data_IF_011838873586
#
_entry.id   IF_011838873586
#
_cell.length_a   1.000
_cell.length_b   1.000
_cell.length_c   1.000
_cell.angle_alpha   90.00
_cell.angle_beta   90.00
_cell.angle_gamma   90.00
#
_symmetry.space_group_name_H-M   'P 1'
#
loop_
_entity.id
_entity.type
_entity.pdbx_description
1 polymer ?
#
# COMPACT_ATOMS: atom_id res chain seq x y z
N UNK A 1 -21.25 -8.65 -1.35
CA UNK A 1 -20.68 -8.36 -2.37
C UNK A 1 -21.26 -9.60 -3.32
N UNK A 2 -21.15 -9.27 -4.80
CA UNK A 2 -21.32 -10.61 -5.52
C UNK A 2 -19.89 -10.48 -6.34
N UNK A 3 -19.83 -11.75 -7.07
CA UNK A 3 -18.49 -12.21 -7.85
C UNK A 3 -17.30 -11.33 -8.54
N UNK A 4 -18.98 -10.52 -9.56
CA UNK A 4 -18.38 -9.45 -10.18
C UNK A 4 -17.80 -8.26 -9.83
N UNK A 5 -17.76 -7.97 -8.86
CA UNK A 5 -17.74 -6.53 -7.52
C UNK A 5 -16.31 -7.12 -6.63
N UNK A 6 -16.66 -8.31 -6.50
CA UNK A 6 -14.84 -9.30 -6.00
C UNK A 6 -13.61 -8.94 -6.92
N UNK A 7 -13.71 -9.53 -7.92
CA UNK A 7 -13.81 -9.74 -9.38
C UNK A 7 -12.81 -8.40 -9.59
N UNK A 8 -13.70 -6.79 -9.88
CA UNK A 8 -13.03 -5.92 -9.96
C UNK A 8 -12.20 -5.23 -8.85
N UNK A 9 -12.70 -5.66 -7.71
CA UNK A 9 -12.26 -5.09 -6.63
C UNK A 9 -10.18 -5.68 -6.37
N UNK A 10 -10.31 -6.64 -6.70
CA UNK A 10 -9.20 -7.74 -6.96
C UNK A 10 -8.17 -7.17 -7.99
N UNK A 11 -9.04 -7.20 -9.29
CA UNK A 11 -8.32 -6.13 -10.55
C UNK A 11 -7.81 -5.10 -9.71
N UNK A 12 -8.47 -4.06 -8.99
CA UNK A 12 -7.79 -2.80 -8.68
C UNK A 12 -6.44 -2.80 -8.02
N UNK A 13 -6.64 -3.92 -6.54
CA UNK A 13 -5.46 -4.21 -5.85
C UNK A 13 -4.38 -4.37 -6.86
N UNK A 14 -4.82 -5.29 -7.64
CA UNK A 14 -3.79 -5.89 -8.97
C UNK A 14 -2.97 -4.61 -9.58
N UNK A 15 -3.92 -3.99 -10.06
CA UNK A 15 -3.42 -2.35 -11.08
C UNK A 15 -2.61 -1.77 -9.57
N UNK A 16 -3.18 -1.59 -8.49
CA UNK A 16 -2.47 -0.33 -7.87
C UNK A 16 -0.88 -1.32 -7.26
N UNK A 17 -0.84 -2.71 -6.64
CA UNK A 17 0.11 -3.24 -6.90
C UNK A 17 1.30 -2.98 -8.06
N UNK A 18 0.66 -3.57 -9.30
CA UNK A 18 1.25 -3.18 -10.71
C UNK A 18 2.34 -1.67 -10.88
N UNK A 19 1.29 -0.90 -10.63
CA UNK A 19 1.52 0.72 -10.95
C UNK A 19 2.55 0.80 -9.43
N UNK A 20 2.17 0.75 -8.31
CA UNK A 20 3.24 0.93 -7.10
C UNK A 20 4.73 0.28 -7.42
N UNK A 21 4.40 -1.08 -7.86
CA UNK A 21 6.15 -1.60 -8.17
C UNK A 21 6.91 -0.87 -9.43
N UNK A 22 6.17 -0.80 -10.42
CA UNK A 22 6.66 0.59 -11.57
C UNK A 22 7.51 1.28 -10.90
N UNK A 23 7.00 2.32 -10.05
CA UNK A 23 6.83 3.68 -9.66
C UNK A 23 8.77 3.53 -8.44
N UNK A 24 8.68 2.13 -8.08
CA UNK A 24 9.39 2.25 -6.78
C UNK A 24 10.58 1.06 -7.36
N UNK A 25 10.38 0.54 -8.44
CA UNK A 25 11.65 -0.33 -9.33
C UNK A 25 12.82 0.83 -9.60
N UNK A 26 13.99 0.04 -9.60
CA UNK A 26 14.84 0.21 -9.29
C UNK A 26 15.43 1.71 -9.46
N UNK A 27 14.54 2.50 -8.24
CA UNK A 27 14.45 3.75 -7.47
C UNK A 27 16.01 3.93 -6.86
N UNK A 28 16.99 4.89 -7.04
CA UNK A 28 18.13 5.70 -6.68
C UNK A 28 17.98 5.18 -4.69
N UNK A 29 18.63 5.19 -4.34
CA UNK A 29 18.66 5.67 -2.41
C UNK A 29 17.93 6.80 -1.83
N UNK A 30 18.33 7.65 -2.85
CA UNK A 30 17.77 9.09 -2.13
C UNK A 30 16.31 9.15 -2.58
N UNK A 31 15.85 8.49 -3.64
CA UNK A 31 14.19 8.55 -3.45
C UNK A 31 13.41 8.52 -2.94
N UNK A 32 13.71 7.84 -1.58
CA UNK A 32 12.73 7.62 -0.22
C UNK A 32 12.53 9.05 0.64
N UNK A 33 13.81 10.25 0.46
CA UNK A 33 13.47 11.44 0.57
C UNK A 33 13.45 12.86 0.12
N UNK A 34 13.44 12.46 -1.23
CA UNK A 34 13.06 13.09 -2.45
C UNK A 34 12.17 13.98 -2.15
N UNK A 35 12.33 15.23 -2.24
CA UNK A 35 11.62 16.42 -1.97
C UNK A 35 11.32 17.96 -3.01
N UNK A 36 10.74 17.93 -3.98
CA UNK A 36 11.01 19.01 -5.20
C UNK A 36 10.51 20.40 -4.25
N UNK A 37 9.86 20.93 -3.62
CA UNK A 37 9.59 21.75 -2.97
C UNK A 37 9.53 21.78 -1.28
N UNK A 38 9.92 22.59 -0.46
CA UNK A 38 9.70 22.51 0.94
C UNK A 38 7.72 22.02 1.27
N UNK A 39 7.47 21.73 2.30
CA UNK A 39 5.99 20.78 2.46
C UNK A 39 5.61 19.84 1.72
N UNK A 40 5.96 19.66 0.47
CA UNK A 40 5.60 18.34 -0.17
C UNK A 40 5.79 16.90 0.84
N UNK A 41 4.95 15.81 0.33
CA UNK A 41 5.56 14.64 1.56
C UNK A 41 6.45 14.15 0.50
N UNK A 42 7.78 13.62 0.81
CA UNK A 42 8.63 12.27 0.44
C UNK A 42 8.14 11.09 -0.08
N UNK A 43 8.29 10.03 -1.44
CA UNK A 43 7.72 9.02 -1.53
C UNK A 43 7.92 8.14 -0.64
N UNK A 44 8.47 8.24 0.54
CA UNK A 44 8.49 7.30 2.03
C UNK A 44 7.23 7.72 2.71
N UNK A 45 7.01 9.43 3.08
CA UNK A 45 5.75 8.78 3.32
C UNK A 45 4.18 9.30 2.90
N UNK A 46 4.53 9.47 1.00
CA UNK A 46 3.46 9.19 0.33
C UNK A 46 2.98 7.40 0.12
N UNK A 47 4.04 6.60 0.21
CA UNK A 47 4.19 5.16 0.41
C UNK A 47 3.01 4.69 2.07
N UNK A 48 3.62 5.27 3.37
CA UNK A 48 3.24 5.49 4.08
C UNK A 48 1.73 6.10 3.99
N UNK A 49 1.91 6.82 3.82
CA UNK A 49 -0.02 7.25 3.95
C UNK A 49 -1.08 6.39 2.97
N UNK A 50 -0.41 5.43 1.98
CA UNK A 50 -0.96 4.85 1.25
C UNK A 50 -1.34 3.46 1.60
N UNK A 51 -0.34 3.27 2.68
CA UNK A 51 -0.39 1.17 3.43
C UNK A 51 -1.10 1.98 4.35
N UNK A 52 -1.38 2.79 4.85
CA UNK A 52 -2.61 3.33 6.19
C UNK A 52 -3.85 3.53 5.63
N UNK A 53 -4.24 3.98 4.40
CA UNK A 53 -5.92 4.28 3.94
C UNK A 53 -5.68 2.28 3.54
N UNK A 54 -4.93 2.01 3.27
CA UNK A 54 -5.32 0.34 2.79
C UNK A 54 -5.56 -0.45 4.06
N UNK A 55 -4.44 -0.19 5.18
CA UNK A 55 -4.53 -0.67 6.33
C UNK A 55 -5.81 -0.89 7.12
N UNK A 56 -6.57 0.45 7.17
CA UNK A 56 -7.60 0.84 7.64
C UNK A 56 -8.89 0.50 6.53
N UNK A 57 -9.05 0.11 5.60
CA UNK A 57 -9.90 -1.13 4.84
C UNK A 57 -9.77 -2.40 5.10
N UNK A 58 -8.50 -3.03 5.12
CA UNK A 58 -8.15 -4.29 5.40
C UNK A 58 -8.38 -4.59 7.24
N UNK A 59 -8.42 -3.24 8.41
CA UNK A 59 -8.58 -3.53 9.35
C UNK A 59 -10.68 -3.20 9.39
N UNK A 60 -11.45 -3.60 8.31
CA UNK A 60 -12.79 -3.22 8.19
C UNK A 60 -13.04 -4.71 7.36
N UNK A 61 -12.49 -4.65 6.81
CA UNK A 61 -12.83 -6.52 6.51
C UNK A 61 -12.73 -7.40 7.53
N UNK A 62 -11.09 -7.55 7.76
CA UNK A 62 -10.94 -8.67 8.74
C UNK A 62 -11.06 -8.54 10.41
N UNK A 63 -12.18 -7.62 10.96
CA UNK A 63 -12.58 -6.60 12.07
C UNK A 63 -11.00 -7.29 13.25
N UNK A 64 -9.96 -6.47 12.28
CA UNK A 64 -8.61 -6.58 12.89
C UNK A 64 -8.35 -5.18 13.83
N UNK A 65 -7.10 -4.88 14.45
CA UNK A 65 -6.54 -3.48 15.16
C UNK A 65 -6.18 -2.74 13.83
N UNK A 66 -6.11 -1.29 14.11
CA UNK A 66 -5.72 -0.47 13.43
C UNK A 66 -5.33 1.00 14.46
N UNK A 67 -4.01 1.96 14.24
CA UNK A 67 -3.09 1.41 13.10
C UNK A 67 -2.31 0.33 13.41
N UNK A 68 -1.59 -0.01 12.34
CA UNK A 68 -0.57 -0.85 12.09
C UNK A 68 0.48 0.24 12.61
N UNK A 69 1.74 -0.29 13.70
CA UNK A 69 2.88 0.44 13.85
C UNK A 69 3.57 1.18 12.25
N UNK A 70 4.15 1.76 12.46
CA UNK A 70 4.75 2.90 11.04
C UNK A 70 6.17 1.84 11.02
N UNK A 71 6.91 2.03 9.97
CA UNK A 71 8.49 1.05 9.61
C UNK A 71 9.16 2.15 9.48
N UNK A 72 10.64 1.86 10.14
CA UNK A 72 11.45 2.97 10.20
C UNK A 72 12.25 3.22 8.54
N UNK A 73 12.24 2.06 7.60
CA UNK A 73 12.64 2.51 6.73
C UNK A 73 12.26 2.27 5.32
N UNK A 74 12.54 2.48 4.14
CA UNK A 74 11.29 2.41 2.95
C UNK A 74 11.61 1.29 2.45
N UNK A 75 12.40 0.31 2.72
CA UNK A 75 12.65 -1.26 2.00
C UNK A 75 11.29 -1.78 3.04
N UNK A 76 10.91 -1.59 4.50
CA UNK A 76 10.41 -2.19 5.14
C UNK A 76 8.71 -1.98 4.93
N UNK A 77 8.32 -0.52 4.67
CA UNK A 77 7.36 0.06 4.16
C UNK A 77 6.91 -0.01 2.40
N UNK A 78 7.73 -0.64 1.96
CA UNK A 78 7.64 -1.34 0.58
C UNK A 78 6.81 -2.57 0.91
N UNK A 79 7.59 -2.99 2.13
CA UNK A 79 7.36 -5.18 2.32
C UNK A 79 6.01 -4.77 2.82
N UNK A 80 5.50 -4.07 3.48
CA UNK A 80 4.48 -3.20 4.60
C UNK A 80 3.09 -3.26 3.82
N UNK A 81 3.67 -2.31 2.69
CA UNK A 81 3.03 -1.74 1.68
C UNK A 81 1.84 -3.15 0.84
N UNK A 82 2.86 -3.79 -0.16
CA UNK A 82 2.28 -5.05 -0.66
C UNK A 82 1.75 -6.42 0.47
N UNK A 83 2.60 -6.16 0.92
CA UNK A 83 1.85 -7.25 2.64
C UNK A 83 0.18 -7.31 2.35
N UNK A 84 -0.07 -5.72 2.78
CA UNK A 84 -1.63 -5.05 2.73
C UNK A 84 -2.50 -5.36 1.57
N UNK A 85 -1.77 -5.48 0.83
CA UNK A 85 -2.13 -5.35 -0.60
C UNK A 85 -2.87 -6.59 -1.00
N UNK A 86 -1.77 -7.52 -0.47
CA UNK A 86 -1.79 -9.21 -0.84
C UNK A 86 -3.21 -9.82 0.27
N UNK A 87 -3.43 -9.72 1.96
CA UNK A 87 -3.50 -9.74 2.59
C UNK A 87 -5.16 -9.28 1.90
N UNK A 88 -5.41 -8.00 1.61
CA UNK A 88 -6.77 -7.35 0.77
C UNK A 88 -7.52 -8.20 0.52
N UNK A 89 -6.08 -8.48 -0.99
CA UNK A 89 -6.84 -9.47 -2.12
C UNK A 89 -7.40 -11.23 -1.60
N UNK A 90 -6.74 -11.18 -0.16
CA UNK A 90 -7.09 -12.81 -0.17
C UNK A 90 -8.71 -12.79 1.16
N UNK A 91 -8.68 -11.64 1.13
CA UNK A 91 -10.42 -11.04 1.92
C UNK A 91 -11.10 -11.44 0.72
N UNK A 92 -10.87 -11.09 -0.33
CA UNK A 92 -11.98 -10.91 -1.54
C UNK A 92 -12.17 -12.24 -2.41
N UNK A 93 -11.22 -13.18 -1.81
CA UNK A 93 -11.40 -14.87 -2.49
C UNK A 93 -12.29 -15.55 -1.37
N UNK A 94 -12.43 -15.40 -0.31
CA UNK A 94 -13.51 -16.01 0.58
C UNK A 94 -15.03 -15.61 0.56
#
# INVERSE_FOLDING_TARGET
MNETERHLLRHFLATLAYRTQKALRDAPEEFAEFTPVAGVRTPHHLLSHMSDVLSFARARAEDISYPLPNTDTFEEEQARFFSILESLSDCLER
#
